data_IF_960022527738
#
_entry.id   IF_960022527738
#
_cell.length_a   1.000
_cell.length_b   1.000
_cell.length_c   1.000
_cell.angle_alpha   90.00
_cell.angle_beta   90.00
_cell.angle_gamma   90.00
#
_symmetry.space_group_name_H-M   'P 1'
#
loop_
_entity.id
_entity.type
_entity.pdbx_description
1 polymer ?
#
# COMPACT_ATOMS: atom_id res chain seq x y z
N UNK A 1 -51.47 32.86 59.06
CA UNK A 1 -50.62 32.11 58.22
C UNK A 1 -49.48 31.36 58.95
N UNK A 2 -49.03 30.19 58.76
CA UNK A 2 -47.92 29.57 59.61
C UNK A 2 -47.00 30.32 59.13
N UNK A 3 -46.20 30.91 59.95
CA UNK A 3 -44.43 31.42 59.63
C UNK A 3 -43.50 30.13 59.47
N UNK A 4 -42.51 30.58 58.25
CA UNK A 4 -41.27 29.68 57.73
C UNK A 4 -40.32 30.44 58.05
N UNK A 5 -39.13 29.90 58.49
CA UNK A 5 -37.49 30.54 58.37
C UNK A 5 -37.46 31.44 57.19
N UNK A 6 -37.51 30.80 56.33
CA UNK A 6 -37.90 31.67 54.71
C UNK A 6 -38.46 32.86 55.02
N UNK A 7 -39.22 33.07 55.85
CA UNK A 7 -40.30 34.20 56.09
C UNK A 7 -39.23 35.36 56.67
N UNK A 8 -38.31 35.13 57.14
CA UNK A 8 -37.39 35.93 57.97
C UNK A 8 -36.49 36.86 57.03
N UNK A 9 -36.42 38.50 57.77
CA UNK A 9 -35.93 39.19 57.20
C UNK A 9 -34.01 39.59 57.52
N UNK A 10 -33.72 40.30 56.56
CA UNK A 10 -32.19 40.61 56.98
C UNK A 10 -32.10 41.98 57.85
N UNK A 11 -33.13 42.55 57.74
CA UNK A 11 -33.19 43.56 58.64
C UNK A 11 -33.93 43.46 60.22
N UNK A 12 -32.86 43.13 60.66
CA UNK A 12 -33.03 42.86 62.28
C UNK A 12 -34.69 43.54 63.19
N UNK A 13 -34.73 44.40 62.61
CA UNK A 13 -35.87 45.38 63.43
C UNK A 13 -37.62 44.09 62.77
N UNK A 14 -37.17 43.86 61.58
CA UNK A 14 -38.56 43.65 61.11
C UNK A 14 -38.66 41.95 61.55
N UNK A 15 -38.05 41.56 62.04
CA UNK A 15 -37.90 40.00 62.54
C UNK A 15 -39.01 39.33 63.77
N UNK A 16 -39.01 41.07 64.68
CA UNK A 16 -39.93 40.67 65.43
C UNK A 16 -41.54 40.75 65.47
N UNK A 17 -41.98 40.58 64.20
CA UNK A 17 -42.83 40.15 63.94
C UNK A 17 -43.18 39.17 62.72
N UNK A 18 -41.97 38.65 62.35
CA UNK A 18 -42.47 37.71 61.10
C UNK A 18 -42.77 36.26 61.34
N UNK A 19 -42.91 36.03 62.99
CA UNK A 19 -43.41 34.53 63.08
C UNK A 19 -43.89 35.19 64.73
N UNK A 20 -45.16 35.18 64.94
CA UNK A 20 -46.16 35.12 65.85
C UNK A 20 -45.33 34.52 67.43
N UNK A 21 -44.99 33.71 67.04
CA UNK A 21 -44.45 32.72 68.14
C UNK A 21 -42.98 33.02 68.50
N UNK A 22 -42.65 34.01 67.77
CA UNK A 22 -40.77 34.69 67.93
C UNK A 22 -40.95 36.12 68.21
N UNK A 23 -41.04 36.40 69.37
CA UNK A 23 -41.54 37.98 69.59
C UNK A 23 -40.18 38.33 70.09
N UNK A 24 -38.54 38.40 70.01
CA UNK A 24 -37.82 39.25 70.83
C UNK A 24 -37.89 40.75 70.43
N UNK A 25 -39.03 41.40 71.54
CA UNK A 25 -39.30 42.61 71.76
C UNK A 25 -38.07 43.40 72.84
N UNK A 26 -37.51 44.39 72.06
CA UNK A 26 -37.12 45.20 73.54
C UNK A 26 -37.95 45.47 74.53
N UNK A 27 -37.24 45.01 75.69
CA UNK A 27 -37.57 45.17 77.12
C UNK A 27 -38.47 43.98 77.32
N UNK A 28 -38.60 42.95 77.10
CA UNK A 28 -39.32 41.87 77.08
C UNK A 28 -39.16 41.44 78.58
N UNK A 29 -40.23 40.36 79.34
CA UNK A 29 -39.84 39.78 80.01
C UNK A 29 -39.44 38.23 79.88
N UNK A 30 -37.82 38.40 81.55
CA UNK A 30 -37.48 37.07 81.24
C UNK A 30 -38.25 35.55 79.97
N UNK A 31 -39.57 35.38 80.88
CA UNK A 31 -40.13 34.12 80.85
C UNK A 31 -40.35 34.19 79.01
N UNK A 32 -41.15 35.09 78.67
CA UNK A 32 -40.86 35.08 76.98
C UNK A 32 -40.05 35.40 76.02
N UNK A 33 -38.75 35.38 76.43
CA UNK A 33 -37.45 35.39 75.98
C UNK A 33 -37.04 33.82 75.90
N UNK A 34 -37.70 33.52 76.78
CA UNK A 34 -37.35 31.43 76.82
C UNK A 34 -37.79 31.15 75.92
N UNK A 35 -39.44 31.48 75.53
CA UNK A 35 -40.06 30.62 74.87
C UNK A 35 -39.65 31.20 72.91
N UNK A 36 -39.72 32.27 73.02
CA UNK A 36 -38.73 32.74 71.40
C UNK A 36 -37.48 32.23 71.10
N UNK A 37 -36.48 31.82 72.41
CA UNK A 37 -35.59 31.18 71.58
C UNK A 37 -35.80 29.93 71.35
N UNK A 38 -36.56 29.32 71.97
CA UNK A 38 -36.61 27.56 71.42
C UNK A 38 -37.67 27.48 70.37
N UNK A 39 -38.46 28.77 69.87
CA UNK A 39 -39.36 28.54 68.99
C UNK A 39 -38.04 28.62 67.50
N UNK A 40 -37.46 29.92 67.98
CA UNK A 40 -36.07 30.07 66.78
C UNK A 40 -35.30 28.95 66.74
N UNK A 41 -35.12 27.87 67.51
CA UNK A 41 -34.13 26.42 67.80
C UNK A 41 -34.87 25.46 66.81
N UNK A 42 -36.39 25.55 66.88
CA UNK A 42 -36.91 24.54 66.15
C UNK A 42 -37.21 25.25 64.79
N UNK A 43 -37.07 26.33 64.43
CA UNK A 43 -37.30 26.99 62.57
C UNK A 43 -35.68 26.09 62.33
N UNK A 44 -34.56 26.58 62.99
CA UNK A 44 -32.84 25.91 62.66
C UNK A 44 -33.58 24.53 62.06
N UNK A 45 -33.92 23.84 63.20
CA UNK A 45 -34.06 22.27 63.22
C UNK A 45 -35.25 22.30 61.56
N UNK A 46 -36.26 22.77 61.86
CA UNK A 46 -36.83 22.62 60.44
C UNK A 46 -36.12 22.96 59.30
N UNK A 47 -34.98 23.67 59.06
CA UNK A 47 -34.51 23.87 57.98
C UNK A 47 -33.34 23.23 57.47
N UNK A 48 -32.50 22.26 58.88
CA UNK A 48 -31.78 21.55 58.81
C UNK A 48 -32.14 19.98 58.44
N UNK A 49 -33.61 19.73 58.49
CA UNK A 49 -34.59 18.48 58.70
C UNK A 49 -34.31 18.81 56.98
N UNK A 50 -34.44 20.37 56.08
CA UNK A 50 -35.16 20.45 54.77
C UNK A 50 -33.76 20.17 53.83
N UNK A 51 -32.78 20.67 54.25
CA UNK A 51 -31.33 20.61 53.28
C UNK A 51 -30.68 19.66 53.74
N UNK A 52 -30.97 18.57 54.60
CA UNK A 52 -29.74 17.53 55.50
C UNK A 52 -30.23 16.30 54.85
N UNK A 53 -30.74 16.31 53.87
CA UNK A 53 -31.34 15.09 52.88
C UNK A 53 -31.79 13.79 53.19
N UNK A 54 -32.81 14.12 54.85
CA UNK A 54 -33.69 13.30 54.94
C UNK A 54 -35.18 12.84 54.52
N UNK A 55 -35.56 14.07 53.83
CA UNK A 55 -37.06 13.62 53.35
C UNK A 55 -36.68 12.93 52.44
N UNK A 56 -37.41 11.86 52.32
CA UNK A 56 -37.69 11.32 50.90
C UNK A 56 -38.93 11.38 50.05
N UNK A 57 -38.34 11.52 48.74
CA UNK A 57 -39.44 12.21 48.06
C UNK A 57 -40.26 11.00 47.40
N UNK A 58 -42.07 11.29 47.73
CA UNK A 58 -42.96 10.36 47.30
C UNK A 58 -43.49 10.57 45.82
N UNK A 59 -44.27 9.77 45.72
CA UNK A 59 -44.85 10.08 44.05
C UNK A 59 -44.84 9.10 43.36
N UNK A 60 -44.60 9.38 41.64
CA UNK A 60 -43.92 8.74 40.47
C UNK A 60 -42.73 9.18 40.13
N UNK A 61 -41.62 8.43 39.27
CA UNK A 61 -40.71 8.63 39.21
C UNK A 61 -40.44 9.78 38.44
N UNK A 62 -41.83 10.37 38.10
CA UNK A 62 -41.80 11.74 37.26
C UNK A 62 -42.71 12.91 37.78
N UNK A 63 -42.89 12.38 38.51
CA UNK A 63 -44.68 13.85 39.59
C UNK A 63 -44.18 13.29 41.12
N UNK A 64 -42.86 14.34 41.67
CA UNK A 64 -42.63 13.74 43.15
C UNK A 64 -43.29 14.90 43.90
N UNK A 65 -43.89 14.25 45.29
CA UNK A 65 -43.85 14.72 46.29
C UNK A 65 -43.33 14.51 47.49
N UNK A 66 -43.48 16.08 47.84
CA UNK A 66 -42.97 16.06 49.74
C UNK A 66 -43.48 17.12 50.70
N UNK A 67 -43.72 16.87 51.41
CA UNK A 67 -43.85 17.65 53.05
C UNK A 67 -42.33 17.79 53.27
N UNK A 68 -42.43 18.96 52.97
CA UNK A 68 -40.85 19.94 54.23
C UNK A 68 -41.27 19.90 55.14
N UNK A 69 -40.60 20.25 56.54
CA UNK A 69 -40.73 20.47 57.61
C UNK A 69 -40.39 21.54 57.72
N UNK A 70 -40.51 22.57 56.83
CA UNK A 70 -40.83 24.18 57.14
C UNK A 70 -42.03 24.38 56.23
N UNK A 71 -42.79 25.25 56.82
CA UNK A 71 -44.14 25.51 57.04
C UNK A 71 -44.73 26.66 55.91
N UNK A 72 -43.75 27.09 54.32
CA UNK A 72 -44.19 27.73 53.63
C UNK A 72 -45.04 27.37 53.25
N UNK A 73 -46.12 28.59 52.59
CA UNK A 73 -47.30 28.39 51.89
C UNK A 73 -47.40 28.91 50.59
N UNK A 74 -46.02 29.38 49.63
CA UNK A 74 -45.69 30.02 48.82
C UNK A 74 -44.44 29.53 48.02
N UNK A 75 -43.41 29.83 46.93
CA UNK A 75 -42.63 29.54 46.20
C UNK A 75 -42.45 30.77 46.66
N UNK A 76 -40.74 30.83 46.88
CA UNK A 76 -39.55 32.21 46.91
C UNK A 76 -38.24 31.85 46.34
N UNK A 77 -37.48 32.66 45.36
CA UNK A 77 -36.17 32.23 45.52
C UNK A 77 -35.31 32.13 46.26
N UNK A 78 -34.64 30.59 46.57
CA UNK A 78 -33.92 30.58 47.91
C UNK A 78 -34.27 29.44 48.67
N UNK A 79 -35.69 29.21 48.36
CA UNK A 79 -35.98 27.87 48.95
C UNK A 79 -35.00 26.98 48.88
N UNK A 80 -34.94 25.79 49.49
CA UNK A 80 -33.60 24.78 49.34
C UNK A 80 -34.21 23.22 50.15
N UNK A 81 -34.44 22.60 49.39
CA UNK A 81 -35.07 21.02 49.77
C UNK A 81 -33.62 20.23 49.29
N UNK A 82 -33.36 19.45 50.31
CA UNK A 82 -32.54 17.45 49.71
C UNK A 82 -33.69 16.55 49.95
N UNK A 83 -33.23 16.05 48.90
CA UNK A 83 -34.31 15.04 48.99
C UNK A 83 -33.65 13.95 48.47
N UNK A 84 -33.98 12.80 49.30
CA UNK A 84 -33.63 11.18 49.02
C UNK A 84 -34.94 10.72 47.66
N UNK A 85 -34.36 10.11 46.49
CA UNK A 85 -35.34 9.78 45.56
C UNK A 85 -35.87 8.68 45.87
N UNK A 86 -37.14 7.86 45.74
CA UNK A 86 -37.28 6.55 45.86
C UNK A 86 -37.07 5.91 44.32
N UNK A 87 -37.39 6.55 43.23
CA UNK A 87 -37.22 5.71 41.66
C UNK A 87 -36.98 6.82 41.01
N UNK A 88 -36.03 6.10 39.80
CA UNK A 88 -35.12 6.96 38.73
C UNK A 88 -36.36 7.48 38.22
N UNK A 89 -35.69 8.71 37.69
CA UNK A 89 -36.47 9.33 36.79
C UNK A 89 -36.77 8.76 35.05
N UNK A 90 -37.68 9.23 34.36
CA UNK A 90 -37.34 8.89 33.48
C UNK A 90 -37.92 9.52 32.06
N UNK A 91 -38.04 10.71 32.22
CA UNK A 91 -38.36 12.12 31.38
C UNK A 91 -38.63 13.21 32.36
N UNK A 92 -39.08 13.90 31.59
CA UNK A 92 -39.49 15.78 32.58
C UNK A 92 -40.17 15.28 34.27
N UNK A 93 -39.31 15.37 34.96
CA UNK A 93 -40.56 15.24 36.54
C UNK A 93 -40.42 16.83 37.14
N UNK A 94 -41.51 16.61 38.08
CA UNK A 94 -42.07 17.74 38.59
C UNK A 94 -42.28 17.41 40.24
N UNK A 95 -41.94 18.26 41.01
CA UNK A 95 -41.85 18.19 42.07
C UNK A 95 -42.62 19.64 43.31
N UNK A 96 -43.76 18.89 43.81
CA UNK A 96 -44.83 19.65 44.82
C UNK A 96 -44.62 19.25 46.17
N UNK A 97 -44.31 20.68 46.67
CA UNK A 97 -43.80 20.76 47.99
C UNK A 97 -45.04 21.31 48.99
N UNK A 98 -44.89 20.69 50.03
CA UNK A 98 -46.33 21.70 51.01
C UNK A 98 -47.86 21.18 50.53
N UNK A 99 -47.95 20.55 49.24
CA UNK A 99 -49.34 20.77 48.59
C UNK A 99 -49.57 21.98 47.62
N UNK A 100 -48.44 22.78 47.86
CA UNK A 100 -48.93 24.47 47.12
C UNK A 100 -48.66 24.26 45.47
N UNK A 101 -48.49 23.74 44.63
CA UNK A 101 -48.54 22.98 43.09
C UNK A 101 -47.65 22.88 43.03
N UNK A 102 -47.54 21.90 41.73
CA UNK A 102 -46.46 21.07 41.17
C UNK A 102 -45.44 21.98 40.22
N UNK A 103 -44.27 21.98 40.50
CA UNK A 103 -43.45 22.84 39.60
C UNK A 103 -42.14 22.39 39.06
N UNK A 104 -41.63 22.36 37.71
CA UNK A 104 -40.89 21.43 37.14
C UNK A 104 -39.24 21.46 37.92
N UNK A 105 -38.99 20.60 37.71
CA UNK A 105 -37.66 19.81 38.20
C UNK A 105 -36.49 20.38 36.65
N UNK A 106 -35.41 21.09 36.92
CA UNK A 106 -34.82 21.48 36.02
C UNK A 106 -33.24 21.46 35.98
N UNK A 107 -32.62 21.08 35.17
CA UNK A 107 -31.02 20.93 35.60
C UNK A 107 -30.41 22.05 34.39
N UNK A 108 -29.17 22.88 34.80
CA UNK A 108 -28.29 23.12 33.99
C UNK A 108 -27.34 22.05 33.20
N UNK A 109 -27.59 22.49 31.58
CA UNK A 109 -26.36 21.95 31.13
C UNK A 109 -25.43 23.46 30.13
N UNK A 110 -24.09 23.23 29.21
CA UNK A 110 -23.89 24.29 29.18
C UNK A 110 -24.60 25.21 28.27
N UNK A 111 -25.76 24.96 27.37
CA UNK A 111 -26.64 25.33 26.87
C UNK A 111 -27.66 25.92 27.77
N UNK A 112 -27.97 26.23 28.80
CA UNK A 112 -28.49 26.76 29.49
C UNK A 112 -29.91 25.91 30.67
N UNK A 113 -30.65 26.29 31.03
CA UNK A 113 -31.30 25.17 31.88
C UNK A 113 -32.52 24.46 31.24
N UNK A 114 -32.32 23.16 31.44
CA UNK A 114 -33.62 22.08 30.51
C UNK A 114 -33.86 21.23 31.41
N UNK A 115 -35.28 20.95 30.72
CA UNK A 115 -35.74 19.66 31.37
C UNK A 115 -34.89 18.48 31.89
N UNK A 116 -35.35 18.00 32.89
CA UNK A 116 -34.62 16.45 32.93
C UNK A 116 -35.12 15.43 31.67
N UNK A 117 -34.43 14.92 31.34
CA UNK A 117 -34.69 13.69 30.36
C UNK A 117 -34.61 12.28 30.93
N UNK A 118 -34.53 12.07 31.86
CA UNK A 118 -34.10 10.55 32.34
C UNK A 118 -32.47 10.27 33.26
N UNK A 119 -32.89 9.26 34.22
CA UNK A 119 -31.78 8.69 35.16
C UNK A 119 -30.91 9.62 35.62
N UNK A 120 -31.02 11.57 34.94
CA UNK A 120 -30.29 12.39 36.41
C UNK A 120 -31.12 12.73 37.75
N UNK A 121 -31.93 11.72 38.20
CA UNK A 121 -32.26 11.68 39.99
C UNK A 121 -32.74 9.63 39.70
N UNK A 122 -31.33 9.50 40.42
CA UNK A 122 -31.20 7.95 40.52
C UNK A 122 -32.05 7.51 42.02
N UNK A 123 -32.72 6.31 42.24
CA UNK A 123 -32.76 6.02 43.62
C UNK A 123 -31.79 5.73 44.55
N UNK A 124 -32.67 5.95 45.46
CA UNK A 124 -31.83 6.08 46.82
C UNK A 124 -30.25 7.34 46.58
N UNK A 125 -30.48 7.84 45.77
CA UNK A 125 -29.26 9.30 45.16
C UNK A 125 -29.89 10.49 46.09
N UNK A 126 -29.28 11.57 46.93
CA UNK A 126 -29.43 11.99 47.35
C UNK A 126 -28.93 14.03 46.46
N UNK A 127 -29.97 14.58 46.38
CA UNK A 127 -29.99 15.83 45.32
C UNK A 127 -30.50 17.15 46.20
N UNK A 128 -29.87 18.19 46.24
CA UNK A 128 -29.96 19.33 46.29
C UNK A 128 -31.13 20.08 45.19
N UNK A 129 -32.14 20.82 45.48
CA UNK A 129 -33.27 21.40 45.00
C UNK A 129 -33.30 22.54 45.52
N UNK A 130 -33.21 23.66 44.33
CA UNK A 130 -33.50 24.91 45.01
C UNK A 130 -34.37 25.78 43.72
N UNK A 131 -35.30 26.55 44.61
CA UNK A 131 -36.77 27.43 43.90
C UNK A 131 -36.30 28.67 43.44
N UNK A 132 -36.76 28.83 42.10
CA UNK A 132 -36.45 30.16 41.85
C UNK A 132 -37.22 30.22 39.95
N UNK A 133 -37.89 31.84 40.52
CA UNK A 133 -38.91 31.99 39.95
C UNK A 133 -39.06 32.54 38.56
N UNK A 134 -37.64 32.84 38.15
CA UNK A 134 -36.93 33.02 36.80
C UNK A 134 -36.85 31.71 35.81
N UNK A 135 -36.80 30.58 36.26
CA UNK A 135 -36.39 29.37 35.89
C UNK A 135 -38.05 29.08 34.86
N UNK A 136 -37.50 27.91 33.92
CA UNK A 136 -38.99 27.46 33.17
C UNK A 136 -39.67 28.77 32.33
N UNK A 137 -38.86 29.70 31.47
CA UNK A 137 -39.55 31.08 31.17
C UNK A 137 -40.51 31.92 31.92
N UNK A 138 -40.02 31.64 33.28
CA UNK A 138 -40.32 33.18 34.65
C UNK A 138 -41.79 32.15 35.14
N UNK A 139 -41.85 31.02 34.73
CA UNK A 139 -42.93 29.73 35.39
C UNK A 139 -42.39 29.65 37.00
N UNK A 140 -41.54 29.66 36.88
CA UNK A 140 -40.84 29.28 38.22
C UNK A 140 -40.65 27.98 38.13
N UNK A 141 -39.66 27.42 39.15
CA UNK A 141 -38.77 25.55 38.87
C UNK A 141 -37.77 25.80 39.89
N UNK A 142 -37.57 24.28 40.33
CA UNK A 142 -36.53 23.85 40.62
C UNK A 142 -35.24 23.55 40.21
N UNK A 143 -34.86 24.16 40.62
CA UNK A 143 -32.83 23.32 39.71
C UNK A 143 -32.37 23.01 40.59
N UNK A 144 -32.03 21.64 40.23
CA UNK A 144 -31.23 19.84 40.18
C UNK A 144 -29.98 20.76 40.50
N UNK A 145 -29.18 20.67 41.67
CA UNK A 145 -27.78 21.65 41.55
C UNK A 145 -26.36 20.10 41.32
N UNK A 146 -26.91 18.98 41.54
CA UNK A 146 -26.22 17.92 41.90
C UNK A 146 -26.83 16.74 40.80
N UNK A 147 -27.06 16.72 39.45
CA UNK A 147 -27.62 15.76 38.77
C UNK A 147 -27.15 14.91 38.31
N UNK A 148 -27.01 13.30 38.48
CA UNK A 148 -26.15 12.57 38.11
C UNK A 148 -25.66 12.43 36.45
N UNK A 149 -24.50 12.04 36.38
CA UNK A 149 -23.82 12.23 35.40
C UNK A 149 -23.73 11.18 34.96
N UNK A 150 -24.46 10.62 33.75
CA UNK A 150 -23.85 9.41 32.47
C UNK A 150 -22.23 9.66 31.84
N UNK A 151 -21.66 8.78 32.55
CA UNK A 151 -20.23 8.72 32.15
C UNK A 151 -19.88 7.68 30.96
N UNK A 152 -20.49 6.99 30.39
CA UNK A 152 -20.07 6.18 29.72
C UNK A 152 -20.62 6.90 27.78
N UNK A 153 -20.14 8.09 27.61
CA UNK A 153 -19.82 8.82 26.95
C UNK A 153 -18.52 8.99 26.52
N UNK A 154 -17.66 9.01 27.76
CA UNK A 154 -16.20 8.94 27.71
C UNK A 154 -15.24 8.06 27.57
N UNK A 155 -14.24 7.97 27.30
CA UNK A 155 -12.64 7.19 26.58
C UNK A 155 -11.86 7.13 27.66
N UNK A 156 -12.17 5.97 27.80
CA UNK A 156 -11.20 5.33 29.80
C UNK A 156 -9.95 5.02 29.03
N UNK A 157 -8.84 5.62 29.76
CA UNK A 157 -7.40 5.21 29.65
C UNK A 157 -6.99 3.85 29.66
N UNK A 158 -7.71 2.75 29.95
CA UNK A 158 -7.86 1.24 30.11
C UNK A 158 -9.54 0.98 29.46
N UNK A 159 -8.82 -0.01 28.75
CA UNK A 159 -10.31 -1.16 28.00
C UNK A 159 -10.35 -0.93 26.28
N UNK A 160 -11.02 -1.45 25.71
CA UNK A 160 -11.18 -1.68 24.38
C UNK A 160 -11.97 -0.13 24.28
N UNK A 161 -11.85 0.78 23.71
CA UNK A 161 -12.70 1.78 22.61
C UNK A 161 -13.15 1.17 21.36
N UNK A 162 -14.51 1.66 21.09
CA UNK A 162 -15.52 1.29 20.05
C UNK A 162 -15.27 2.68 19.21
N UNK A 163 -14.94 3.37 18.08
CA UNK A 163 -14.78 4.85 17.88
C UNK A 163 -15.47 4.43 16.59
N UNK A 164 -17.13 4.68 16.11
CA UNK A 164 -18.00 4.48 15.42
C UNK A 164 -17.61 5.84 14.77
N UNK A 165 -17.42 6.09 13.19
CA UNK A 165 -17.33 7.58 12.07
C UNK A 165 -16.77 8.29 13.04
N UNK A 166 -15.94 8.40 13.60
CA UNK A 166 -14.64 9.48 14.03
C UNK A 166 -13.38 10.11 13.27
N UNK A 167 -13.05 10.94 12.86
CA UNK A 167 -12.13 11.51 12.56
C UNK A 167 -10.77 11.43 13.41
N UNK A 168 -9.76 10.84 13.49
CA UNK A 168 -8.65 10.88 14.86
C UNK A 168 -7.48 11.77 14.17
N UNK A 169 -7.28 13.19 13.98
CA UNK A 169 -6.48 14.17 13.99
C UNK A 169 -5.36 14.18 14.64
N UNK A 170 -4.35 13.64 14.36
CA UNK A 170 -2.58 13.47 14.79
C UNK A 170 -2.94 12.69 16.19
N UNK A 171 -3.46 11.28 16.03
CA UNK A 171 -3.82 10.49 17.33
C UNK A 171 -1.99 9.62 17.27
N UNK A 172 -1.48 9.46 18.15
CA UNK A 172 0.30 8.61 18.65
C UNK A 172 -0.42 7.40 18.87
N UNK A 173 0.14 6.57 17.85
CA UNK A 173 -0.48 5.11 18.30
C UNK A 173 1.01 4.16 17.97
N UNK A 174 1.39 4.04 18.93
CA UNK A 174 2.83 2.86 19.09
C UNK A 174 2.91 1.68 18.57
N UNK A 175 1.32 0.97 18.76
CA UNK A 175 1.83 -0.43 17.97
C UNK A 175 0.04 -0.55 17.44
N UNK A 176 0.33 0.05 16.44
CA UNK A 176 -1.06 -0.08 15.79
C UNK A 176 -1.25 -1.40 14.89
N UNK A 177 -2.24 -2.42 15.11
CA UNK A 177 -2.48 -3.64 14.53
C UNK A 177 -4.05 -2.48 13.02
N UNK A 178 -3.33 -2.56 12.15
CA UNK A 178 -4.54 -2.42 11.21
C UNK A 178 -5.17 -3.31 10.42
N UNK A 179 -6.21 -3.77 10.55
CA UNK A 179 -6.56 -4.82 9.67
C UNK A 179 -7.95 -4.67 8.56
N UNK A 180 -7.69 -4.56 7.11
CA UNK A 180 -8.50 -3.85 6.04
C UNK A 180 -8.53 -2.57 5.60
N UNK A 181 -6.98 -1.83 6.40
CA UNK A 181 -7.25 -0.44 6.06
C UNK A 181 -6.74 0.01 4.86
N UNK A 182 -7.56 1.11 4.32
CA UNK A 182 -6.47 1.59 3.03
C UNK A 182 -6.50 3.39 3.34
N UNK A 183 -4.85 3.13 2.98
CA UNK A 183 -4.03 4.34 3.25
C UNK A 183 -3.46 5.23 1.88
N UNK A 184 -3.87 6.38 2.03
CA UNK A 184 -3.55 7.39 0.37
C UNK A 184 -2.25 7.90 1.04
N UNK A 185 -0.79 7.45 0.55
CA UNK A 185 0.32 8.32 1.11
C UNK A 185 1.19 7.35 2.55
N UNK A 186 0.72 6.41 2.60
CA UNK A 186 1.46 5.58 3.91
C UNK A 186 2.97 5.55 3.51
N UNK A 187 3.78 6.07 4.52
CA UNK A 187 4.58 6.01 4.59
C UNK A 187 5.36 4.66 5.26
N UNK A 188 6.85 3.62 4.74
CA UNK A 188 6.94 2.49 5.72
C UNK A 188 8.23 2.50 6.04
N UNK A 189 8.49 3.40 7.60
CA UNK A 189 9.99 3.10 7.72
C UNK A 189 10.39 2.40 8.73
N UNK A 190 11.57 1.19 8.55
CA UNK A 190 12.01 0.39 9.02
C UNK A 190 11.18 -0.80 9.18
N UNK A 191 9.95 -0.90 8.65
CA UNK A 191 9.40 -2.07 8.93
C UNK A 191 9.86 -3.29 8.07
N UNK A 192 9.13 -4.49 8.47
CA UNK A 192 9.49 -5.56 8.04
C UNK A 192 8.25 -5.99 7.78
N UNK A 193 7.49 -6.28 6.08
CA UNK A 193 6.68 -6.98 5.78
C UNK A 193 6.88 -8.02 5.47
N UNK A 194 6.29 -9.11 6.39
CA UNK A 194 6.28 -10.85 6.18
C UNK A 194 5.30 -11.40 5.66
N UNK A 195 5.59 -12.03 4.80
CA UNK A 195 4.60 -12.99 3.51
C UNK A 195 3.16 -11.86 3.05
N UNK A 196 3.88 -10.37 2.55
CA UNK A 196 2.84 -9.56 2.09
C UNK A 196 2.95 -9.70 0.24
N UNK A 197 1.05 -10.41 0.42
CA UNK A 197 0.97 -9.75 -1.24
C UNK A 197 1.10 -8.43 -1.43
N UNK A 198 1.85 -7.80 -2.36
CA UNK A 198 1.93 -6.60 -2.94
C UNK A 198 1.60 -6.60 -4.26
N UNK A 199 -0.04 -5.83 -4.52
CA UNK A 199 -0.48 -5.36 -5.47
C UNK A 199 -0.15 -3.84 -5.71
N UNK A 200 0.74 -3.89 -7.26
CA UNK A 200 1.13 -2.26 -7.56
C UNK A 200 -0.43 -1.89 -8.63
N UNK A 201 0.12 -0.42 -9.32
CA UNK A 201 -0.78 0.00 -9.93
C UNK A 201 -0.79 -0.51 -11.37
N UNK A 202 -1.76 -1.03 -11.44
CA UNK A 202 -1.76 -1.75 -12.88
C UNK A 202 -2.21 -0.96 -14.18
N UNK A 203 -1.76 -1.05 -15.74
CA UNK A 203 -2.01 -0.38 -16.48
C UNK A 203 -1.40 -1.03 -17.98
N UNK A 204 -2.37 -1.35 -18.71
CA UNK A 204 -2.10 -1.99 -20.25
C UNK A 204 -0.71 -1.42 -21.07
N UNK A 205 -0.51 -0.30 -20.52
CA UNK A 205 0.48 0.62 -21.31
C UNK A 205 0.88 1.69 -20.54
N UNK A 206 1.69 0.97 -19.05
CA UNK A 206 2.71 1.83 -18.35
C UNK A 206 3.32 2.80 -18.66
N UNK A 207 3.39 4.16 -18.58
CA UNK A 207 4.53 5.19 -18.58
C UNK A 207 4.99 6.24 -17.43
N UNK A 208 5.73 5.36 -16.61
CA UNK A 208 5.93 6.14 -15.32
C UNK A 208 6.82 6.91 -15.28
N UNK A 209 6.64 8.20 -15.63
CA UNK A 209 8.27 8.97 -15.69
C UNK A 209 8.77 9.46 -14.20
N UNK A 210 7.98 9.40 -13.07
CA UNK A 210 8.48 10.01 -11.87
C UNK A 210 9.20 8.48 -10.96
N UNK A 211 10.46 9.23 -10.31
CA UNK A 211 10.70 7.81 -10.02
C UNK A 211 10.29 7.78 -8.60
N UNK A 212 10.38 6.11 -8.44
CA UNK A 212 9.38 5.44 -8.01
C UNK A 212 8.06 4.59 -7.82
N UNK A 213 7.60 5.46 -9.01
CA UNK A 213 5.99 5.00 -9.47
C UNK A 213 6.63 3.68 -10.17
N UNK A 214 6.41 2.47 -10.01
CA UNK A 214 6.40 1.02 -10.26
C UNK A 214 4.84 0.54 -10.67
N UNK A 215 4.89 0.41 -11.88
CA UNK A 215 4.02 -0.15 -12.68
C UNK A 215 3.51 -1.55 -12.89
N UNK A 216 2.59 -2.56 -12.64
CA UNK A 216 2.49 -3.99 -13.53
C UNK A 216 1.88 -3.06 -14.74
N UNK A 217 2.44 -3.93 -15.79
CA UNK A 217 2.13 -3.99 -17.67
C UNK A 217 0.99 -5.17 -17.57
N UNK A 218 -0.16 -4.77 -17.38
CA UNK A 218 -0.89 -6.50 -17.74
C UNK A 218 -0.81 -6.85 -19.27
N UNK A 219 -0.44 -6.41 -20.10
CA UNK A 219 -0.21 -7.00 -20.92
C UNK A 219 0.68 -7.57 -21.96
N UNK A 220 1.78 -7.32 -21.49
CA UNK A 220 3.27 -7.80 -21.54
C UNK A 220 4.09 -8.49 -20.58
N UNK A 221 2.77 -8.27 -18.80
CA UNK A 221 3.47 -9.22 -17.89
C UNK A 221 4.58 -9.19 -17.65
N UNK A 222 5.23 -6.92 -17.40
CA UNK A 222 6.74 -7.09 -16.91
C UNK A 222 6.27 -5.75 -16.24
N UNK A 223 6.99 -5.47 -15.38
CA UNK A 223 7.86 -4.35 -14.10
C UNK A 223 7.67 -3.13 -15.25
N UNK A 224 7.13 -2.09 -14.49
CA UNK A 224 7.53 -0.99 -15.51
C UNK A 224 8.17 0.22 -14.28
N UNK A 225 8.63 1.12 -14.05
CA UNK A 225 9.76 1.71 -13.17
C UNK A 225 9.55 3.01 -13.58
N UNK A 226 9.20 4.49 -13.29
CA UNK A 226 9.58 5.57 -13.54
C UNK A 226 11.46 5.75 -12.83
N UNK A 227 11.95 6.41 -13.71
CA UNK A 227 13.44 6.86 -13.23
C UNK A 227 13.98 8.36 -13.23
N UNK A 228 12.62 9.07 -13.40
CA UNK A 228 12.71 10.99 -13.11
C UNK A 228 12.60 11.40 -14.29
N UNK A 229 13.14 10.94 -15.83
CA UNK A 229 13.17 11.21 -17.09
C UNK A 229 12.33 10.16 -17.95
N UNK A 230 11.99 9.27 -17.48
CA UNK A 230 11.95 8.03 -18.74
C UNK A 230 11.15 6.81 -18.47
N UNK A 231 11.45 5.46 -18.87
CA UNK A 231 10.54 4.22 -17.79
C UNK A 231 12.09 2.99 -17.97
N UNK A 232 11.90 2.66 -17.25
CA UNK A 232 13.02 1.43 -16.80
C UNK A 232 12.01 0.10 -17.10
N UNK A 233 12.46 -1.16 -17.72
CA UNK A 233 11.76 -2.30 -18.12
C UNK A 233 12.41 -3.26 -17.38
N UNK A 234 11.88 -4.13 -16.63
CA UNK A 234 12.03 -5.13 -16.18
C UNK A 234 11.12 -6.53 -16.54
N UNK A 235 11.68 -6.49 -17.45
CA UNK A 235 10.91 -8.11 -17.98
C UNK A 235 11.38 -9.41 -17.06
N UNK A 236 10.82 -10.36 -17.24
CA UNK A 236 10.52 -11.99 -16.26
C UNK A 236 12.26 -12.49 -17.55
N UNK A 237 12.64 -13.22 -17.10
CA UNK A 237 12.96 -14.30 -17.53
C UNK A 237 12.72 -15.34 -18.48
N UNK A 238 12.96 -16.10 -18.73
CA UNK A 238 12.49 -17.06 -19.78
C UNK A 238 12.25 -18.75 -18.85
N UNK A 239 11.33 -18.98 -18.80
CA UNK A 239 10.68 -20.15 -17.22
C UNK A 239 12.16 -21.62 -17.80
N UNK A 240 12.77 -21.26 -18.55
CA UNK A 240 14.08 -22.66 -18.83
C UNK A 240 15.45 -21.87 -18.94
N UNK A 241 16.06 -20.83 -17.99
CA UNK A 241 17.56 -20.27 -18.00
C UNK A 241 18.03 -21.46 -17.08
N UNK A 242 19.10 -21.70 -18.29
CA UNK A 242 20.30 -22.51 -17.90
C UNK A 242 21.65 -21.44 -17.81
N UNK A 243 22.61 -22.15 -16.80
CA UNK A 243 24.14 -21.51 -17.14
C UNK A 243 24.64 -21.51 -18.83
N UNK A 244 24.97 -20.62 -18.82
CA UNK A 244 25.52 -20.69 -20.33
C UNK A 244 24.81 -19.81 -21.59
N UNK A 245 23.46 -19.40 -21.07
CA UNK A 245 22.54 -19.41 -22.08
C UNK A 245 23.00 -17.80 -22.22
N UNK A 246 22.59 -17.67 -23.77
CA UNK A 246 22.69 -16.17 -24.07
C UNK A 246 20.77 -15.53 -24.05
N UNK A 247 20.35 -14.75 -23.85
CA UNK A 247 19.21 -13.91 -23.86
C UNK A 247 19.36 -13.04 -24.88
N UNK A 248 18.22 -12.71 -25.80
CA UNK A 248 18.20 -11.61 -26.87
C UNK A 248 16.85 -11.45 -26.84
N UNK A 249 16.53 -10.20 -27.43
CA UNK A 249 15.19 -9.67 -27.91
C UNK A 249 14.47 -10.18 -28.82
N UNK A 250 13.12 -10.24 -28.87
CA UNK A 250 12.01 -11.05 -30.14
C UNK A 250 11.33 -9.96 -30.42
N UNK A 251 11.25 -9.13 -29.33
CA UNK A 251 10.48 -7.37 -29.56
C UNK A 251 10.25 -6.24 -28.64
N UNK A 252 9.47 -5.97 -28.05
CA UNK A 252 9.52 -4.75 -27.58
C UNK A 252 9.17 -5.70 -26.11
N UNK A 253 10.25 -5.50 -24.77
CA UNK A 253 9.80 -6.20 -23.74
C UNK A 253 9.84 -7.77 -23.69
N UNK A 254 10.25 -8.05 -24.88
CA UNK A 254 10.21 -9.89 -24.91
C UNK A 254 11.57 -10.43 -25.34
N UNK A 255 11.65 -11.15 -23.96
CA UNK A 255 13.12 -11.30 -24.03
C UNK A 255 13.00 -13.06 -24.40
N UNK A 256 13.92 -13.96 -25.16
CA UNK A 256 13.86 -15.24 -25.36
C UNK A 256 15.29 -16.11 -25.46
N UNK A 257 15.44 -16.89 -25.12
CA UNK A 257 16.54 -17.84 -24.86
C UNK A 257 17.01 -18.84 -25.88
N UNK A 258 18.63 -18.07 -26.27
CA UNK A 258 19.39 -19.30 -26.79
C UNK A 258 19.83 -20.24 -26.05
N UNK A 259 19.89 -21.27 -25.89
CA UNK A 259 20.49 -22.55 -25.09
C UNK A 259 22.11 -22.63 -25.71
N UNK A 260 23.01 -22.54 -24.31
CA UNK A 260 24.66 -22.58 -24.69
C UNK A 260 24.84 -23.93 -25.50
N UNK A 261 25.30 -22.95 -26.49
CA UNK A 261 26.12 -23.71 -27.81
C UNK A 261 26.99 -25.11 -27.13
N UNK A 262 27.63 -25.84 -28.21
CA UNK A 262 28.04 -27.10 -28.18
C UNK A 262 30.10 -26.40 -28.00
N UNK A 263 31.07 -26.53 -27.84
CA UNK A 263 32.30 -26.66 -28.25
C UNK A 263 32.98 -26.49 -29.40
N UNK A 264 33.10 -25.11 -29.63
CA UNK A 264 33.86 -24.85 -30.52
C UNK A 264 32.94 -24.27 -31.55
N UNK A 265 31.40 -23.60 -31.33
CA UNK A 265 30.28 -22.78 -31.81
C UNK A 265 30.79 -21.83 -32.03
N UNK A 266 30.62 -20.73 -32.71
CA UNK A 266 30.13 -19.41 -33.38
C UNK A 266 28.76 -19.02 -32.66
N UNK A 267 28.41 -17.96 -32.06
CA UNK A 267 27.30 -17.13 -32.62
C UNK A 267 27.13 -16.39 -33.99
N UNK A 268 26.28 -16.54 -34.20
CA UNK A 268 25.94 -15.64 -35.75
C UNK A 268 24.65 -15.48 -35.97
N UNK A 269 24.06 -14.65 -36.71
CA UNK A 269 23.00 -14.26 -37.02
C UNK A 269 22.49 -15.16 -38.38
N UNK A 270 20.87 -15.76 -38.09
CA UNK A 270 20.47 -16.76 -38.80
C UNK A 270 20.25 -16.28 -40.27
N UNK A 271 19.58 -17.37 -41.21
CA UNK A 271 19.60 -16.44 -42.61
C UNK A 271 18.89 -15.80 -42.78
N UNK A 272 17.37 -15.41 -42.15
CA UNK A 272 16.56 -14.79 -41.62
C UNK A 272 16.44 -13.42 -41.07
N UNK A 273 18.01 -13.34 -40.64
CA UNK A 273 18.42 -11.55 -39.81
C UNK A 273 17.11 -11.67 -38.80
N UNK A 274 16.70 -12.71 -38.04
CA UNK A 274 15.85 -12.26 -37.00
C UNK A 274 16.01 -13.14 -35.58
N UNK A 275 16.99 -13.55 -35.16
CA UNK A 275 17.54 -14.16 -34.36
C UNK A 275 19.14 -14.98 -34.43
N UNK A 276 19.72 -14.83 -33.18
CA UNK A 276 20.95 -15.17 -33.35
C UNK A 276 21.08 -16.54 -32.98
N UNK A 277 21.38 -17.59 -33.37
CA UNK A 277 22.22 -19.12 -33.83
C UNK A 277 23.94 -19.32 -33.32
N UNK A 278 23.51 -20.37 -32.78
CA UNK A 278 24.98 -21.62 -33.15
C UNK A 278 25.29 -21.80 -34.13
N UNK A 279 26.58 -21.01 -35.13
CA UNK A 279 26.79 -21.97 -36.23
C UNK A 279 28.02 -22.08 -36.70
N UNK A 280 28.33 -22.49 -36.97
CA UNK A 280 30.12 -23.00 -37.58
C UNK A 280 31.43 -23.10 -36.20
N UNK A 281 32.28 -23.95 -36.76
CA UNK A 281 33.30 -24.14 -35.40
C UNK A 281 34.39 -24.91 -36.13
N UNK A 282 35.18 -24.27 -36.76
CA UNK A 282 36.34 -24.62 -37.61
C UNK A 282 36.23 -25.69 -38.49
N UNK A 283 35.05 -25.94 -38.93
CA UNK A 283 34.90 -27.48 -40.13
C UNK A 283 35.13 -27.03 -41.31
N UNK A 284 35.24 -28.31 -41.92
CA UNK A 284 35.94 -28.68 -43.33
C UNK A 284 36.04 -27.48 -43.79
N UNK A 285 36.47 -27.18 -44.76
CA UNK A 285 36.50 -26.36 -46.23
C UNK A 285 34.88 -26.37 -46.60
N UNK A 286 34.78 -24.78 -46.93
CA UNK A 286 33.26 -24.54 -47.45
C UNK A 286 32.72 -25.24 -48.50
N UNK A 287 33.66 -25.87 -49.89
CA UNK A 287 33.87 -26.64 -50.28
C UNK A 287 35.05 -27.29 -50.68
N UNK A 288 35.14 -28.64 -51.25
CA UNK A 288 36.23 -29.41 -51.54
C UNK A 288 35.83 -30.01 -52.82
N UNK A 289 36.57 -29.51 -53.85
CA UNK A 289 36.46 -29.97 -55.04
C UNK A 289 38.22 -30.91 -55.44
N UNK A 290 37.51 -32.16 -56.32
CA UNK A 290 39.06 -33.09 -56.25
C UNK A 290 39.27 -33.38 -57.50
N UNK A 291 40.29 -33.34 -57.70
CA UNK A 291 40.77 -34.64 -59.52
C UNK A 291 40.89 -35.93 -58.80
N UNK A 292 39.95 -37.04 -58.83
CA UNK A 292 39.24 -38.32 -58.36
C UNK A 292 39.66 -39.19 -59.71
N UNK A 293 40.49 -40.22 -59.90
CA UNK A 293 41.00 -40.93 -60.49
C UNK A 293 41.07 -42.76 -60.11
N UNK A 294 41.47 -43.68 -60.80
CA UNK A 294 41.56 -45.08 -60.51
C UNK A 294 43.32 -45.15 -60.02
N UNK A 295 43.38 -45.82 -58.56
CA UNK A 295 44.51 -46.16 -58.73
C UNK A 295 45.70 -46.33 -59.60
N UNK A 296 46.77 -45.99 -59.87
CA UNK A 296 47.66 -45.92 -60.87
C UNK A 296 47.66 -45.49 -62.07
N UNK A 297 46.54 -44.63 -62.38
CA UNK A 297 46.20 -43.57 -63.28
C UNK A 297 47.29 -42.63 -63.44
N UNK A 298 47.82 -42.48 -64.13
CA UNK A 298 49.10 -40.80 -64.40
C UNK A 298 47.84 -39.69 -64.16
N UNK A 299 48.43 -38.83 -63.39
CA UNK A 299 47.60 -37.78 -63.26
C UNK A 299 47.81 -36.38 -64.47
N UNK A 300 47.93 -36.76 -65.40
CA UNK A 300 48.35 -36.09 -66.89
C UNK A 300 49.62 -35.81 -67.34
N UNK A 301 49.89 -35.56 -68.15
CA UNK A 301 51.11 -35.52 -69.17
C UNK A 301 51.99 -33.61 -69.44
N UNK A 302 52.46 -33.41 -68.64
CA UNK A 302 52.85 -32.24 -68.52
C UNK A 302 53.01 -31.81 -69.85
N UNK A 303 53.01 -30.52 -70.59
CA UNK A 303 53.57 -30.36 -71.59
C UNK A 303 54.16 -28.92 -71.62
N UNK A 304 55.70 -29.09 -71.90
CA UNK A 304 56.51 -27.85 -71.45
C UNK A 304 56.44 -26.47 -71.79
N UNK A 305 55.82 -25.77 -72.94
CA UNK A 305 55.62 -24.91 -73.50
C UNK A 305 53.97 -24.50 -73.62
N UNK A 306 52.92 -25.24 -73.26
CA UNK A 306 51.56 -24.91 -72.76
C UNK A 306 50.24 -25.08 -71.20
N UNK A 307 49.48 -24.08 -71.34
CA UNK A 307 48.81 -24.63 -70.21
C UNK A 307 47.34 -25.16 -70.85
N UNK A 308 48.00 -26.17 -69.68
CA UNK A 308 46.90 -27.99 -69.58
C UNK A 308 46.17 -27.93 -68.14
N UNK A 309 43.96 -27.95 -68.83
CA UNK A 309 43.76 -27.62 -68.05
C UNK A 309 43.42 -28.95 -67.08
N UNK A 310 43.09 -29.10 -65.49
CA UNK A 310 44.03 -30.18 -64.84
C UNK A 310 42.63 -30.85 -64.81
N UNK A 311 42.25 -31.91 -64.56
CA UNK A 311 40.72 -32.81 -64.39
C UNK A 311 40.55 -32.05 -63.10
N UNK A 312 39.13 -31.48 -62.99
CA UNK A 312 38.63 -31.61 -61.71
C UNK A 312 37.05 -32.53 -61.86
N UNK A 313 36.91 -33.29 -61.06
CA UNK A 313 35.09 -34.09 -61.64
C UNK A 313 34.84 -34.71 -60.61
N UNK A 314 34.90 -34.89 -59.10
CA UNK A 314 34.54 -34.93 -58.23
C UNK A 314 34.03 -34.00 -57.02
N UNK A 315 33.03 -33.12 -57.43
CA UNK A 315 32.78 -32.29 -55.71
C UNK A 315 32.52 -32.78 -54.72
N UNK A 316 33.43 -33.30 -53.73
CA UNK A 316 33.42 -33.85 -52.42
C UNK A 316 32.61 -33.79 -51.23
N UNK A 317 32.24 -31.97 -51.27
CA UNK A 317 32.05 -31.52 -50.30
C UNK A 317 31.33 -29.72 -50.82
N UNK A 318 30.32 -29.92 -50.74
CA UNK A 318 29.23 -28.32 -50.63
C UNK A 318 27.44 -28.24 -50.05
N UNK A 319 28.00 -28.50 -49.33
CA UNK A 319 26.50 -28.40 -48.08
C UNK A 319 26.25 -27.23 -48.24
N UNK A 320 26.48 -26.39 -49.28
CA UNK A 320 25.54 -24.41 -48.75
C UNK A 320 25.57 -24.85 -50.62
N UNK A 321 25.79 -25.40 -51.35
CA UNK A 321 25.75 -25.10 -53.24
C UNK A 321 26.65 -23.61 -53.49
N UNK A 322 27.47 -23.75 -53.09
CA UNK A 322 28.52 -22.70 -53.19
C UNK A 322 29.58 -22.84 -54.95
N UNK A 323 29.46 -23.95 -54.82
CA UNK A 323 30.19 -24.07 -56.41
C UNK A 323 29.54 -25.28 -57.00
N UNK A 324 29.56 -25.45 -58.38
CA UNK A 324 29.15 -26.61 -59.65
C UNK A 324 30.49 -26.67 -60.18
N UNK A 325 30.62 -28.33 -60.66
CA UNK A 325 31.80 -28.70 -61.37
C UNK A 325 31.07 -29.23 -63.27
N UNK A 326 32.02 -28.46 -63.96
CA UNK A 326 31.12 -29.00 -65.17
C UNK A 326 32.80 -28.97 -65.97
N UNK A 327 32.73 -29.77 -67.11
CA UNK A 327 33.83 -29.77 -67.97
C UNK A 327 35.46 -29.32 -67.27
N UNK A 328 35.76 -29.84 -66.36
CA UNK A 328 37.22 -29.43 -65.87
C UNK A 328 37.44 -28.01 -65.04
N UNK A 329 36.21 -27.66 -64.94
CA UNK A 329 35.85 -25.94 -64.44
C UNK A 329 35.18 -26.41 -63.02
N UNK A 330 34.97 -24.79 -62.19
CA UNK A 330 33.79 -24.73 -61.47
C UNK A 330 33.62 -23.64 -61.64
N UNK A 331 32.19 -23.44 -61.32
CA UNK A 331 31.30 -21.91 -61.12
C UNK A 331 30.90 -21.68 -59.92
N UNK A 332 31.59 -20.22 -58.78
CA UNK A 332 31.23 -20.40 -57.73
C UNK A 332 29.30 -19.47 -57.65
N UNK A 333 28.94 -19.26 -56.76
CA UNK A 333 27.87 -18.83 -56.62
C UNK A 333 28.20 -17.76 -55.46
N UNK A 334 28.82 -17.49 -54.85
CA UNK A 334 29.35 -16.37 -54.17
C UNK A 334 31.03 -15.63 -54.45
N UNK A 335 31.03 -14.78 -54.24
CA UNK A 335 32.45 -14.63 -54.10
C UNK A 335 33.43 -15.06 -52.92
N UNK A 336 34.71 -15.18 -52.95
CA UNK A 336 35.43 -16.41 -52.07
C UNK A 336 36.65 -15.95 -52.64
N UNK A 337 37.70 -16.69 -51.39
CA UNK A 337 38.69 -17.47 -51.73
C UNK A 337 38.90 -18.87 -51.81
N UNK A 338 39.88 -19.04 -53.00
CA UNK A 338 40.09 -20.85 -52.99
C UNK A 338 41.35 -20.97 -52.93
N UNK A 339 41.65 -22.16 -52.20
CA UNK A 339 42.89 -22.81 -52.32
C UNK A 339 43.33 -23.97 -52.62
N UNK A 340 44.63 -23.96 -54.09
CA UNK A 340 44.37 -25.37 -54.61
C UNK A 340 45.93 -25.81 -54.53
N UNK A 341 46.06 -27.47 -54.34
CA UNK A 341 47.27 -27.72 -54.64
C UNK A 341 46.79 -28.70 -55.86
N UNK A 342 48.40 -28.98 -56.41
CA UNK A 342 48.15 -30.07 -57.22
C UNK A 342 49.55 -30.73 -57.31
N UNK A 343 49.63 -32.43 -56.97
CA UNK A 343 50.60 -33.04 -57.32
C UNK A 343 51.47 -33.36 -58.39
N UNK A 344 52.92 -33.41 -58.22
CA UNK A 344 54.10 -33.48 -59.04
C UNK A 344 54.56 -34.28 -59.49
N UNK A 345 55.44 -34.70 -60.39
CA UNK A 345 56.06 -36.36 -59.88
C UNK A 345 57.36 -36.49 -61.46
N UNK A 346 58.34 -36.55 -61.03
CA UNK A 346 59.38 -36.72 -62.10
C UNK A 346 59.07 -35.57 -63.73
N UNK A 347 58.69 -34.09 -62.86
CA UNK A 347 58.37 -32.83 -63.96
C UNK A 347 58.38 -31.81 -63.18
N UNK A 348 59.05 -31.21 -63.80
CA UNK A 348 58.71 -29.12 -62.90
C UNK A 348 57.41 -29.12 -63.26
N UNK A 349 56.58 -28.18 -62.45
CA UNK A 349 55.54 -28.10 -62.75
C UNK A 349 55.16 -26.51 -62.01
N UNK A 350 54.19 -25.95 -63.06
CA UNK A 350 53.42 -24.65 -62.37
C UNK A 350 52.40 -24.92 -62.53
N UNK A 351 51.54 -23.93 -61.33
CA UNK A 351 49.97 -24.29 -61.50
C UNK A 351 49.10 -22.71 -61.15
N UNK A 352 48.30 -22.90 -62.20
CA UNK A 352 47.46 -21.63 -61.81
C UNK A 352 45.65 -21.22 -62.01
N UNK A 353 45.70 -20.62 -61.49
CA UNK A 353 44.09 -20.30 -61.00
C UNK A 353 43.30 -19.12 -62.17
N UNK A 354 42.89 -19.46 -63.67
CA UNK A 354 42.49 -18.84 -64.63
C UNK A 354 40.77 -18.56 -64.59
N UNK A 355 40.52 -17.54 -65.37
CA UNK A 355 38.75 -17.11 -65.49
C UNK A 355 38.92 -17.25 -66.32
N UNK A 356 38.02 -18.35 -66.60
CA UNK A 356 37.90 -18.66 -68.45
C UNK A 356 36.87 -17.92 -69.14
N UNK A 357 35.72 -17.28 -68.42
CA UNK A 357 34.62 -16.20 -68.55
C UNK A 357 35.29 -14.77 -69.52
N UNK A 358 36.28 -14.68 -68.64
CA UNK A 358 36.94 -13.39 -69.15
C UNK A 358 38.43 -13.46 -69.65
N UNK A 359 38.85 -15.10 -69.44
CA UNK A 359 40.44 -15.16 -70.25
C UNK A 359 41.34 -14.57 -69.40
N UNK A 360 41.22 -14.31 -67.97
CA UNK A 360 42.62 -13.58 -67.50
C UNK A 360 42.72 -14.48 -66.48
N UNK A 361 44.33 -14.25 -66.04
CA UNK A 361 44.81 -15.04 -65.28
C UNK A 361 43.96 -14.39 -63.78
N UNK A 362 44.04 -15.16 -62.48
CA UNK A 362 43.77 -14.84 -61.41
C UNK A 362 45.09 -14.94 -60.14
N UNK A 363 45.31 -15.93 -59.91
CA UNK A 363 46.49 -16.10 -59.33
C UNK A 363 47.61 -17.21 -59.57
N UNK A 364 48.89 -17.19 -59.40
CA UNK A 364 49.47 -17.94 -60.12
C UNK A 364 50.36 -18.89 -58.77
N UNK A 365 50.41 -19.90 -58.76
CA UNK A 365 50.82 -20.94 -57.48
C UNK A 365 52.43 -20.95 -58.08
N UNK A 366 53.18 -21.53 -56.48
CA UNK A 366 54.45 -21.57 -56.29
C UNK A 366 54.69 -22.84 -57.23
N UNK A 367 56.35 -22.34 -58.04
CA UNK A 367 56.58 -23.39 -58.90
C UNK A 367 57.49 -24.77 -57.98
N UNK A 368 57.03 -26.19 -58.38
CA UNK A 368 57.60 -27.22 -57.45
C UNK A 368 58.28 -27.95 -58.94
N UNK A 369 58.76 -29.13 -58.32
CA UNK A 369 59.63 -29.61 -59.35
C UNK A 369 60.09 -30.90 -58.50
N UNK A 370 59.31 -32.24 -58.98
CA UNK A 370 59.92 -33.64 -58.57
C UNK A 370 60.38 -34.51 -59.52
N UNK A 371 61.58 -35.55 -59.05
CA UNK A 371 62.25 -36.25 -59.43
C UNK A 371 61.55 -37.21 -60.00
N UNK A 372 62.00 -38.74 -60.74
CA UNK A 372 61.40 -40.18 -60.97
C UNK A 372 61.67 -40.92 -59.59
N UNK A 373 61.72 -40.11 -58.43
CA UNK A 373 62.23 -41.32 -57.58
C UNK A 373 61.23 -41.34 -56.72
N UNK A 374 60.62 -42.17 -56.02
CA UNK A 374 58.90 -42.69 -55.05
C UNK A 374 59.66 -41.57 -53.97
N UNK A 375 60.69 -41.18 -53.86
CA UNK A 375 60.38 -40.82 -52.07
C UNK A 375 60.80 -39.12 -52.71
N UNK A 376 60.34 -38.45 -53.76
CA UNK A 376 60.71 -37.16 -54.61
C UNK A 376 59.23 -36.51 -54.48
N UNK A 377 58.21 -36.79 -54.22
CA UNK A 377 56.88 -36.20 -54.50
C UNK A 377 57.03 -34.46 -54.19
N UNK A 378 56.56 -33.53 -54.79
CA UNK A 378 55.91 -32.23 -54.82
C UNK A 378 55.02 -31.70 -54.81
N UNK A 379 54.39 -30.55 -54.30
CA UNK A 379 53.29 -30.12 -54.99
C UNK A 379 53.41 -28.68 -55.19
N UNK A 380 52.73 -28.82 -56.30
CA UNK A 380 52.46 -26.70 -56.78
C UNK A 380 51.15 -26.43 -55.82
N UNK A 381 51.20 -25.28 -55.03
CA UNK A 381 50.37 -24.96 -54.43
C UNK A 381 49.89 -22.96 -54.52
N UNK A 382 48.69 -22.73 -54.04
CA UNK A 382 48.15 -21.56 -54.47
C UNK A 382 47.16 -20.89 -54.05
N UNK A 383 46.87 -19.57 -54.30
CA UNK A 383 45.90 -19.25 -53.39
C UNK A 383 44.89 -18.25 -54.30
N UNK A 384 44.31 -17.71 -54.08
CA UNK A 384 43.87 -16.76 -55.35
C UNK A 384 42.28 -16.35 -54.88
N UNK A 385 41.76 -15.12 -55.02
CA UNK A 385 40.50 -14.58 -54.65
C UNK A 385 39.23 -14.79 -56.16
N UNK A 386 38.29 -15.57 -55.79
CA UNK A 386 37.13 -15.71 -57.09
C UNK A 386 35.81 -15.07 -56.78
N UNK A 387 35.70 -14.33 -57.80
CA UNK A 387 34.51 -13.61 -57.85
C UNK A 387 33.12 -14.39 -58.68
N UNK A 388 32.27 -15.02 -58.10
CA UNK A 388 30.86 -15.27 -58.95
C UNK A 388 30.56 -14.13 -60.69
#
# INVERSE_FOLDING_TARGET
MAASIYDWSMVAANNGAADAQINYSEGMPPSAVNNSARQAMARNAELLGDIGGALTAGGSADALTITANSAFSSYANGQVLALRMATDNTGAATLNVNGIGAKSIRKMLSSGESALTGAELQAAGIYLLMYQSALNAAAGAWLLLNPTMDLSAYVTLTGTQTLTNKTLTSPAINTPTITGGSGSGMTLTTATLTTPTLTLKQSAAPTPTAEGDIQWDTDDNVLVAGDGAGTKIFAPLPASVAAGDVFYATGAKVVARLAKGTAGQTLRMNSGATAPEWGGGNGAPDAVLEDQKASGTSGGTGVSTTWTTRDLNTEVRDPSGLVSISSNQFTPTVDGWVEWSTPVYAVGMLSRLWNVTDGVLVSMGAAARADSSPNSGDQSIGGGPIVA
#
